data_IF_047055134580
#
_entry.id   IF_047055134580
#
_cell.length_a   1.000
_cell.length_b   1.000
_cell.length_c   1.000
_cell.angle_alpha   90.00
_cell.angle_beta   90.00
_cell.angle_gamma   90.00
#
_symmetry.space_group_name_H-M   'P 1'
#
loop_
_entity.id
_entity.type
_entity.pdbx_description
1 polymer ?
#
# COMPACT_ATOMS: atom_id res chain seq x y z
N UNK A 1 9.96 -9.94 10.95
CA UNK A 1 11.30 -9.34 9.45
C UNK A 1 11.34 -7.69 9.71
N UNK A 2 12.25 -7.47 9.80
CA UNK A 2 12.87 -6.12 9.19
C UNK A 2 12.49 -5.21 8.03
N UNK A 3 12.11 -4.25 7.95
CA UNK A 3 11.71 -3.48 6.73
C UNK A 3 12.98 -3.81 5.99
N UNK A 4 12.81 -4.15 4.47
CA UNK A 4 14.10 -3.87 3.99
C UNK A 4 14.44 -1.97 3.70
N UNK A 5 15.69 -1.90 3.30
CA UNK A 5 15.59 -0.34 3.02
C UNK A 5 15.95 -0.21 2.04
N UNK A 6 15.72 0.91 1.50
CA UNK A 6 15.50 1.48 -0.27
C UNK A 6 15.79 2.73 -0.59
N UNK A 7 16.63 2.62 -1.79
CA UNK A 7 16.71 3.91 -2.21
C UNK A 7 15.43 4.70 -3.14
N UNK A 8 15.35 5.65 -3.33
CA UNK A 8 14.23 6.43 -4.39
C UNK A 8 14.16 5.36 -5.17
N UNK A 9 15.54 5.35 -5.51
CA UNK A 9 15.62 4.63 -7.34
C UNK A 9 15.47 2.84 -6.87
N UNK A 10 15.67 2.06 -5.93
CA UNK A 10 15.52 0.82 -5.54
C UNK A 10 13.85 0.80 -5.47
N UNK A 11 13.26 1.79 -4.54
CA UNK A 11 11.68 1.96 -4.34
C UNK A 11 10.77 1.86 -6.18
N UNK A 12 11.18 2.52 -6.52
CA UNK A 12 10.92 3.22 -8.09
C UNK A 12 10.86 1.64 -9.21
N UNK A 13 12.27 1.20 -9.10
CA UNK A 13 12.19 -0.42 -9.67
C UNK A 13 11.54 -1.46 -9.20
N UNK A 14 10.77 -1.53 -7.88
CA UNK A 14 10.42 -2.24 -7.28
C UNK A 14 8.51 -2.24 -7.32
N UNK A 15 8.28 -0.65 -8.12
CA UNK A 15 7.02 -0.32 -8.07
C UNK A 15 6.07 -1.25 -9.24
N UNK A 16 6.52 -1.37 -10.00
CA UNK A 16 5.63 -2.26 -10.84
C UNK A 16 4.73 -3.43 -10.77
N UNK A 17 6.19 -4.44 -10.04
CA UNK A 17 5.65 -5.92 -9.82
C UNK A 17 4.12 -5.29 -8.04
N UNK A 18 4.80 -3.91 -7.69
CA UNK A 18 3.31 -3.74 -6.12
C UNK A 18 2.43 -2.97 -6.87
N UNK A 19 2.35 -2.38 -8.21
CA UNK A 19 1.16 -1.82 -8.73
C UNK A 19 0.48 -3.58 -9.34
N UNK A 20 1.13 -4.51 -9.81
CA UNK A 20 0.44 -5.66 -10.42
C UNK A 20 0.10 -6.50 -8.93
N UNK A 21 0.94 -6.42 -8.32
CA UNK A 21 0.12 -7.29 -7.23
C UNK A 21 -0.90 -6.51 -6.37
N UNK A 22 -1.12 -5.46 -6.28
CA UNK A 22 -2.02 -4.61 -5.66
C UNK A 22 -3.24 -4.39 -6.87
N UNK A 23 -3.26 -3.75 -7.85
CA UNK A 23 -4.05 -4.59 -9.59
C UNK A 23 -4.79 -5.83 -9.02
N UNK A 24 -4.07 -6.70 -8.86
CA UNK A 24 -4.71 -8.20 -8.54
C UNK A 24 -5.88 -8.30 -7.82
N UNK A 25 -5.17 -7.49 -5.91
CA UNK A 25 -5.75 -7.54 -5.08
C UNK A 25 -7.41 -6.95 -5.56
N UNK A 26 -7.39 -5.50 -6.07
CA UNK A 26 -8.47 -4.67 -6.23
C UNK A 26 -9.18 -5.17 -7.10
N UNK A 27 -8.65 -5.97 -8.27
CA UNK A 27 -9.76 -6.74 -9.34
C UNK A 27 -10.39 -8.00 -8.46
N UNK A 28 -10.27 -8.72 -7.31
CA UNK A 28 -10.58 -9.42 -6.76
C UNK A 28 -11.45 -9.14 -5.83
N UNK A 29 -11.42 -7.78 -4.74
CA UNK A 29 -12.01 -7.00 -3.98
C UNK A 29 -13.23 -7.11 -4.64
N UNK A 30 -13.23 -6.40 -6.07
CA UNK A 30 -14.38 -5.36 -6.99
C UNK A 30 -15.22 -6.76 -7.56
N UNK A 31 -14.53 -7.97 -7.59
CA UNK A 31 -15.45 -9.34 -8.13
C UNK A 31 -15.94 -10.30 -6.93
N UNK A 32 -15.77 -10.00 -5.29
CA UNK A 32 -15.85 -10.47 -4.30
C UNK A 32 -17.18 -9.55 -4.03
N UNK A 33 -17.19 -8.57 -4.32
CA UNK A 33 -18.63 -7.76 -4.15
C UNK A 33 -19.52 -7.54 -5.00
N UNK A 34 -19.42 -7.55 -6.41
CA UNK A 34 -20.10 -7.49 -7.66
C UNK A 34 -20.66 -9.32 -7.46
N UNK A 35 -19.95 -10.08 -7.03
CA UNK A 35 -21.00 -11.38 -6.36
C UNK A 35 -21.87 -11.65 -5.57
N UNK A 36 -21.41 -11.03 -4.24
CA UNK A 36 -22.55 -10.56 -3.43
C UNK A 36 -23.58 -9.99 -3.58
N UNK A 37 -23.55 -9.06 -4.44
CA UNK A 37 -24.88 -8.22 -5.08
C UNK A 37 -25.85 -8.85 -5.98
N UNK A 38 -24.93 -9.95 -6.26
CA UNK A 38 -26.45 -11.03 -7.84
C UNK A 38 -26.74 -12.09 -6.66
N UNK A 39 -26.42 -12.64 -5.70
CA UNK A 39 -27.20 -13.88 -4.30
C UNK A 39 -27.73 -13.50 -3.95
N UNK A 40 -29.49 -13.83 -4.00
CA UNK A 40 -30.56 -13.80 -3.75
C UNK A 40 -30.94 -13.22 -2.19
N UNK A 41 -31.94 -12.40 -1.69
CA UNK A 41 -32.74 -12.00 -0.75
C UNK A 41 -32.56 -12.53 0.52
N UNK A 42 -32.56 -13.87 0.67
CA UNK A 42 -33.04 -14.66 1.46
C UNK A 42 -32.25 -14.72 2.86
N UNK A 43 -31.22 -14.05 3.22
CA UNK A 43 -30.16 -13.72 4.29
C UNK A 43 -29.03 -12.62 4.08
N UNK A 44 -29.55 -11.69 4.65
CA UNK A 44 -28.94 -10.58 4.00
C UNK A 44 -27.49 -10.43 5.60
N UNK A 45 -27.57 -11.04 6.26
CA UNK A 45 -26.88 -11.21 7.64
C UNK A 45 -25.23 -11.75 7.20
N UNK A 46 -25.90 -13.25 6.83
CA UNK A 46 -24.54 -14.22 6.30
C UNK A 46 -23.69 -13.47 5.06
N UNK A 47 -24.60 -13.54 3.86
CA UNK A 47 -23.63 -12.58 2.71
C UNK A 47 -22.76 -11.90 3.06
N UNK A 48 -22.94 -10.55 4.05
CA UNK A 48 -22.09 -9.78 4.35
C UNK A 48 -21.27 -10.04 5.20
N UNK A 49 -21.51 -10.99 5.98
CA UNK A 49 -20.50 -11.40 7.03
C UNK A 49 -19.46 -12.96 5.83
N UNK A 50 -19.57 -12.98 4.74
CA UNK A 50 -18.93 -13.97 4.13
C UNK A 50 -18.24 -13.36 3.57
N UNK A 51 -18.95 -12.08 3.13
CA UNK A 51 -18.30 -10.75 1.91
C UNK A 51 -16.78 -10.80 3.00
N UNK A 52 -17.28 -10.19 3.87
CA UNK A 52 -16.33 -9.40 4.53
C UNK A 52 -15.27 -10.33 5.11
N UNK A 53 -15.29 -11.71 5.32
CA UNK A 53 -14.27 -12.30 5.16
C UNK A 53 -13.23 -12.45 4.33
N UNK A 54 -14.11 -12.69 3.00
CA UNK A 54 -13.29 -13.08 1.96
C UNK A 54 -12.76 -11.30 1.39
N UNK A 55 -13.29 -10.44 1.73
CA UNK A 55 -12.29 -9.59 1.12
C UNK A 55 -11.16 -9.08 2.30
N UNK A 56 -11.25 -9.62 3.27
CA UNK A 56 -10.31 -9.45 4.09
C UNK A 56 -9.17 -10.77 3.95
N UNK A 57 -9.66 -12.20 3.66
CA UNK A 57 -8.53 -13.14 2.89
C UNK A 57 -7.69 -12.27 1.78
N UNK A 58 -8.27 -11.51 1.08
CA UNK A 58 -7.54 -10.54 0.04
C UNK A 58 -6.80 -9.59 0.67
N UNK A 59 -6.97 -8.73 1.70
CA UNK A 59 -6.31 -8.06 2.24
C UNK A 59 -5.38 -8.36 2.81
N UNK A 60 -5.30 -9.34 3.39
CA UNK A 60 -4.67 -10.14 4.06
C UNK A 60 -3.48 -10.76 3.47
N UNK A 61 -3.80 -11.42 1.97
CA UNK A 61 -2.90 -11.76 1.28
C UNK A 61 -1.94 -10.72 0.40
N UNK A 62 -2.81 -9.39 0.16
CA UNK A 62 -1.90 -8.41 -0.40
C UNK A 62 -0.84 -8.24 0.44
N UNK A 63 -1.15 -7.88 1.82
CA UNK A 63 -0.53 -7.19 2.63
C UNK A 63 1.12 -8.63 2.86
N UNK A 64 0.77 -9.46 3.02
CA UNK A 64 1.52 -10.67 3.11
C UNK A 64 2.20 -10.79 1.69
N UNK A 65 2.51 -10.26 0.35
CA UNK A 65 3.26 -10.81 -0.80
C UNK A 65 3.89 -9.47 -0.68
N UNK A 66 3.15 -8.06 -0.31
CA UNK A 66 3.87 -6.72 -0.13
C UNK A 66 4.97 -7.01 0.88
N UNK A 67 4.67 -7.15 1.89
CA UNK A 67 5.65 -8.03 3.28
C UNK A 67 7.01 -8.53 2.80
N UNK A 68 6.68 -9.56 2.01
CA UNK A 68 7.56 -10.50 1.35
C UNK A 68 8.65 -9.69 0.40
N UNK A 69 8.28 -8.61 -0.35
CA UNK A 69 9.07 -7.63 -0.66
C UNK A 69 9.90 -6.68 -0.07
N UNK A 70 10.16 -6.92 1.23
CA UNK A 70 10.37 -5.98 2.00
C UNK A 70 9.58 -4.83 2.78
N UNK A 71 8.61 -4.11 1.87
CA UNK A 71 7.96 -2.84 2.46
C UNK A 71 6.93 -3.44 3.00
N UNK A 72 6.21 -1.89 3.87
CA UNK A 72 5.43 -2.39 4.96
C UNK A 72 4.12 -1.81 4.25
N UNK A 73 2.97 -2.91 4.41
CA UNK A 73 1.84 -2.91 4.03
C UNK A 73 0.99 -1.71 5.02
N UNK A 74 0.44 -0.43 4.61
CA UNK A 74 -0.44 0.20 5.67
C UNK A 74 -1.97 0.39 4.60
N UNK A 75 -2.80 0.41 5.77
CA UNK A 75 -4.03 0.85 5.26
C UNK A 75 -4.61 -0.04 4.22
N UNK A 76 -5.65 0.34 3.22
CA UNK A 76 -5.94 -0.06 1.91
C UNK A 76 -4.98 0.08 0.80
N UNK A 77 -4.39 -0.92 -0.07
CA UNK A 77 -3.53 -0.66 -1.20
C UNK A 77 -2.49 0.74 -0.95
N UNK A 78 -1.78 0.76 0.54
CA UNK A 78 -0.83 2.17 0.47
C UNK A 78 0.14 1.28 1.26
N UNK A 79 1.30 1.77 0.82
CA UNK A 79 2.79 1.17 0.20
C UNK A 79 3.81 2.10 1.44
N UNK A 80 4.76 1.75 2.72
CA UNK A 80 5.74 2.82 2.99
C UNK A 80 6.84 2.17 2.55
N UNK A 81 7.91 2.41 2.38
CA UNK A 81 9.48 2.13 1.84
C UNK A 81 10.25 2.60 2.98
N UNK A 82 10.95 2.11 3.99
CA UNK A 82 11.79 2.39 4.69
C UNK A 82 13.27 3.45 3.92
N UNK A 83 13.25 4.63 4.17
CA UNK A 83 14.11 5.11 3.29
C UNK A 83 15.50 4.81 3.84
N UNK A 84 16.57 5.38 3.41
CA UNK A 84 17.91 5.44 4.14
C UNK A 84 18.10 6.37 4.98
N UNK A 85 17.24 7.34 5.24
CA UNK A 85 16.99 8.03 6.51
C UNK A 85 16.25 7.29 7.22
N UNK A 86 17.08 7.17 8.36
CA UNK A 86 15.70 5.89 9.73
C UNK A 86 14.62 6.66 10.20
N UNK A 87 14.05 8.01 9.79
CA UNK A 87 13.14 9.08 10.59
C UNK A 87 12.12 9.33 9.37
N UNK A 88 12.33 8.61 8.07
CA UNK A 88 11.33 9.01 6.87
C UNK A 88 11.11 7.83 6.14
N UNK A 89 9.81 7.53 5.67
CA UNK A 89 9.41 6.61 4.96
C UNK A 89 9.13 7.32 3.59
N UNK A 90 9.49 6.73 2.48
CA UNK A 90 8.59 7.17 1.19
C UNK A 90 7.45 6.07 1.19
N UNK A 91 6.32 6.95 0.12
CA UNK A 91 4.99 6.59 0.41
C UNK A 91 4.58 6.19 -0.88
N UNK A 92 4.02 5.40 -1.22
CA UNK A 92 2.59 5.48 -2.27
C UNK A 92 1.07 4.52 -2.31
N UNK A 93 0.37 5.10 -2.95
CA UNK A 93 -0.77 4.60 -2.43
C UNK A 93 -1.33 4.00 -4.39
N UNK A 94 -2.27 3.27 -4.62
CA UNK A 94 -2.64 2.49 -5.59
C UNK A 94 -3.67 4.12 -6.91
N UNK A 95 -2.93 3.97 -7.67
CA UNK A 95 -3.45 4.85 -8.32
C UNK A 95 -1.95 5.98 -8.78
N UNK A 96 -1.11 5.91 -8.00
CA UNK A 96 0.29 6.51 -8.36
C UNK A 96 0.83 5.65 -9.35
N UNK A 97 2.14 6.53 -9.83
CA UNK A 97 2.91 5.84 -11.01
C UNK A 97 4.46 5.62 -10.64
N UNK A 98 4.42 6.64 -9.50
CA UNK A 98 6.03 6.72 -9.09
C UNK A 98 5.86 6.82 -7.82
N UNK A 99 7.22 6.55 -7.00
CA UNK A 99 7.16 7.43 -5.52
C UNK A 99 7.67 8.76 -5.65
N UNK A 100 6.71 9.61 -5.23
CA UNK A 100 6.61 10.91 -5.71
C UNK A 100 6.47 11.58 -4.16
N UNK A 101 5.94 11.24 -3.05
CA UNK A 101 5.69 11.51 -1.61
C UNK A 101 6.82 10.96 -0.55
N UNK A 102 7.09 11.58 0.80
CA UNK A 102 7.87 11.63 1.55
C UNK A 102 7.39 11.82 3.27
N UNK A 103 6.56 11.32 3.95
CA UNK A 103 6.73 11.24 5.29
C UNK A 103 7.39 11.20 6.26
N UNK A 104 7.52 10.85 7.85
CA UNK A 104 8.13 11.04 8.47
C UNK A 104 7.76 9.62 9.11
N UNK A 105 8.29 9.02 9.73
CA UNK A 105 7.99 7.72 10.67
C UNK A 105 6.98 8.14 11.78
N UNK A 106 6.43 9.27 12.46
CA UNK A 106 5.50 9.27 13.44
C UNK A 106 4.77 10.01 12.95
N UNK A 107 4.69 10.63 11.85
CA UNK A 107 3.10 10.85 10.71
C UNK A 107 2.76 9.91 9.94
N UNK A 108 1.03 10.14 9.39
CA UNK A 108 0.91 9.20 8.76
C UNK A 108 1.01 10.04 7.13
N UNK A 109 0.28 8.73 6.30
CA UNK A 109 0.37 9.49 4.53
C UNK A 109 -0.64 10.32 4.20
N UNK A 110 -1.04 10.50 5.22
CA UNK A 110 -1.87 12.23 5.16
C UNK A 110 -1.25 13.15 5.68
N UNK A 111 -0.05 13.58 5.98
CA UNK A 111 1.35 14.29 6.45
C UNK A 111 2.16 14.19 5.46
N UNK A 112 2.05 13.25 4.06
CA UNK A 112 3.51 12.92 3.36
C UNK A 112 3.43 15.08 2.25
N UNK A 113 4.88 14.79 1.89
CA UNK A 113 5.21 16.20 1.13
C UNK A 113 5.38 15.65 0.02
N UNK A 114 5.48 16.43 -1.08
CA UNK A 114 6.28 15.55 -1.80
C UNK A 114 7.69 15.77 -2.15
N UNK A 115 7.94 15.23 -2.45
CA UNK A 115 9.76 14.51 -2.73
C UNK A 115 10.55 15.98 -2.48
N UNK A 116 9.87 16.44 -3.61
CA UNK A 116 10.53 17.72 -4.04
C UNK A 116 10.77 19.45 -3.14
N UNK A 117 9.60 18.96 -2.31
CA UNK A 117 9.29 20.31 -0.98
C UNK A 117 10.22 19.71 -0.10
N UNK A 118 10.09 18.05 -0.20
CA UNK A 118 10.44 17.42 1.19
C UNK A 118 12.40 17.99 1.73
N UNK A 119 13.15 18.39 1.15
CA UNK A 119 14.28 19.46 1.18
C UNK A 119 14.28 20.58 1.81
N UNK A 120 13.28 21.59 1.12
CA UNK A 120 12.28 22.78 1.70
C UNK A 120 12.33 22.48 3.17
N UNK A 121 11.47 21.67 3.62
CA UNK A 121 10.59 21.44 4.79
C UNK A 121 11.23 20.45 5.86
N UNK A 122 12.74 20.51 5.51
CA UNK A 122 13.52 19.60 6.53
C UNK A 122 13.69 18.45 6.57
N UNK A 123 12.85 18.14 5.79
CA UNK A 123 13.23 16.54 5.19
C UNK A 123 14.62 16.17 4.64
N UNK A 124 15.20 15.21 5.66
CA UNK A 124 16.50 14.93 5.47
C UNK A 124 16.35 13.46 4.27
N UNK A 125 16.35 13.94 3.38
CA UNK A 125 16.01 12.46 2.40
C UNK A 125 17.45 12.52 1.77
N UNK A 126 18.36 11.11 1.23
CA UNK A 126 19.13 10.52 0.35
C UNK A 126 18.49 10.26 -1.12
N UNK A 127 18.60 11.11 -2.01
CA UNK A 127 17.70 10.45 -3.06
C UNK A 127 18.34 9.36 -4.20
N UNK A 128 20.31 8.70 -3.66
CA UNK A 128 20.68 8.00 -4.42
C UNK A 128 20.90 7.13 -3.98
#
# INVERSE_FOLDING_TARGET
MRAKIFTLDEANRLLPEIIELTQHAVTAVERARAQAQFLSELDEGSRRESLEHEIDNILRNWARQISELGVLPKGFFTCDFQSPKSDTYFCWTFGEQEIAFVHRVDQTFKDRVPLEDAVLNGYNISLN
#
